data_IF_644112854612
#
_entry.id   IF_644112854612
#
_cell.length_a   1.000
_cell.length_b   1.000
_cell.length_c   1.000
_cell.angle_alpha   90.00
_cell.angle_beta   90.00
_cell.angle_gamma   90.00
#
_symmetry.space_group_name_H-M   'P 1'
#
loop_
_entity.id
_entity.type
_entity.pdbx_description
1 polymer ?
#
# COMPACT_ATOMS: atom_id res chain seq x y z
N UNK A 1 45.73 -0.73 86.55
CA UNK A 1 45.16 -0.24 86.19
C UNK A 1 45.35 0.78 84.92
N UNK A 2 44.51 0.66 83.68
CA UNK A 2 44.13 1.09 82.17
C UNK A 2 44.74 2.43 81.82
N UNK A 3 44.94 2.28 80.74
CA UNK A 3 44.75 3.45 79.58
C UNK A 3 43.82 3.12 78.77
N UNK A 4 42.57 4.22 79.38
CA UNK A 4 40.95 4.48 77.93
C UNK A 4 42.26 4.47 76.39
N UNK A 5 41.43 3.81 75.58
CA UNK A 5 41.82 4.39 74.03
C UNK A 5 41.02 4.94 73.89
N UNK A 6 41.14 6.29 72.93
CA UNK A 6 40.25 7.86 72.57
C UNK A 6 39.61 6.60 70.85
N UNK A 7 38.95 6.48 71.34
CA UNK A 7 37.77 5.64 69.89
C UNK A 7 37.09 7.12 69.31
N UNK A 8 37.66 7.65 68.27
CA UNK A 8 37.40 9.01 67.20
C UNK A 8 35.39 8.19 67.00
N UNK A 9 34.43 9.13 67.45
CA UNK A 9 32.97 8.79 66.74
C UNK A 9 33.14 9.25 65.42
N UNK A 10 32.86 9.03 63.81
CA UNK A 10 32.72 9.33 63.31
C UNK A 10 30.93 9.41 63.28
N UNK A 11 30.46 10.59 62.48
CA UNK A 11 29.20 10.36 62.92
C UNK A 11 28.13 9.92 61.79
N UNK A 12 27.60 8.88 61.93
CA UNK A 12 26.62 8.01 61.35
C UNK A 12 25.58 9.30 60.27
N UNK A 13 25.45 10.32 60.68
CA UNK A 13 24.58 11.20 59.76
C UNK A 13 25.37 11.65 58.44
N UNK A 14 26.41 11.78 58.03
CA UNK A 14 27.22 11.47 56.72
C UNK A 14 27.10 9.98 55.82
N UNK A 15 26.76 8.70 56.26
CA UNK A 15 26.09 7.58 55.49
C UNK A 15 24.70 7.98 54.66
N UNK A 16 24.21 8.17 55.50
CA UNK A 16 22.53 8.40 55.27
C UNK A 16 22.43 9.12 54.31
N UNK A 17 23.11 10.95 54.42
CA UNK A 17 23.26 11.36 53.37
C UNK A 17 23.45 11.32 52.04
N UNK A 18 24.58 10.66 52.41
CA UNK A 18 25.32 9.75 50.58
C UNK A 18 24.13 8.63 49.92
N UNK A 19 23.51 7.71 51.16
CA UNK A 19 22.65 6.94 50.34
C UNK A 19 21.54 7.88 49.93
N UNK A 20 21.07 9.45 50.13
CA UNK A 20 19.64 9.79 50.17
C UNK A 20 20.09 10.57 48.54
N UNK A 21 21.31 10.59 48.46
CA UNK A 21 22.11 11.31 46.78
C UNK A 21 22.43 10.49 46.08
N UNK A 22 22.17 9.35 46.14
CA UNK A 22 22.22 8.04 45.22
C UNK A 22 21.04 8.00 44.95
N UNK A 23 20.21 7.91 45.50
CA UNK A 23 18.32 8.19 45.12
C UNK A 23 18.30 8.67 44.05
N UNK A 24 18.52 10.17 43.88
CA UNK A 24 18.42 10.67 42.73
C UNK A 24 19.05 10.64 41.25
N UNK A 25 19.96 9.67 40.78
CA UNK A 25 21.04 9.12 40.17
C UNK A 25 20.95 8.27 38.76
N UNK A 26 19.12 7.97 38.70
CA UNK A 26 18.68 7.26 37.88
C UNK A 26 18.53 8.09 36.62
N UNK A 27 19.67 8.13 35.98
CA UNK A 27 19.69 8.94 34.19
C UNK A 27 18.57 8.05 33.78
N UNK A 28 17.46 8.30 33.48
CA UNK A 28 16.55 7.94 32.62
C UNK A 28 17.49 7.82 31.19
N UNK A 29 17.81 7.17 31.04
CA UNK A 29 18.36 6.54 29.31
C UNK A 29 17.00 6.64 28.59
N UNK A 30 16.99 7.37 28.38
CA UNK A 30 15.60 7.50 27.26
C UNK A 30 16.01 6.25 26.18
N UNK A 31 14.77 5.41 26.27
CA UNK A 31 14.60 4.35 25.31
C UNK A 31 14.81 4.94 23.80
N UNK A 32 16.21 5.20 23.48
CA UNK A 32 16.07 5.47 22.10
C UNK A 32 15.27 4.00 21.25
N UNK A 33 14.32 4.70 20.36
CA UNK A 33 13.85 4.03 19.91
C UNK A 33 15.06 3.58 18.88
N UNK A 34 14.39 2.16 18.60
CA UNK A 34 15.68 1.41 17.42
C UNK A 34 15.30 1.87 16.20
N UNK A 35 16.14 2.65 15.76
CA UNK A 35 16.08 3.35 14.60
C UNK A 35 16.48 2.07 13.52
N UNK A 36 15.06 1.93 13.28
CA UNK A 36 15.69 0.23 12.10
C UNK A 36 16.66 0.52 11.11
N UNK A 37 18.00 0.03 10.98
CA UNK A 37 18.68 0.79 9.79
C UNK A 37 18.49 0.04 8.39
N UNK A 38 17.89 0.60 7.17
CA UNK A 38 17.54 0.31 6.28
C UNK A 38 16.25 1.02 5.50
N UNK A 39 15.44 1.72 6.34
CA UNK A 39 14.44 2.60 5.99
C UNK A 39 15.10 4.20 5.44
N UNK A 40 14.57 4.30 4.39
CA UNK A 40 15.03 5.54 3.96
C UNK A 40 14.55 7.41 4.78
N UNK A 41 15.49 7.62 5.42
CA UNK A 41 14.96 8.85 6.07
C UNK A 41 15.23 9.93 5.30
N UNK A 42 13.94 10.79 5.66
CA UNK A 42 12.65 11.67 4.75
C UNK A 42 14.02 13.26 4.97
N UNK A 43 14.78 13.39 3.97
CA UNK A 43 15.56 14.90 3.92
C UNK A 43 15.06 15.19 2.27
N UNK A 44 14.45 15.54 1.95
CA UNK A 44 14.35 16.90 0.57
C UNK A 44 13.12 17.54 0.42
N UNK A 45 13.25 18.85 0.59
CA UNK A 45 12.45 19.58 0.75
C UNK A 45 12.02 20.62 -0.09
N UNK A 46 12.01 20.23 -1.46
CA UNK A 46 11.50 20.61 -2.78
C UNK A 46 10.25 19.86 -3.18
N UNK A 47 9.52 18.23 -2.75
CA UNK A 47 8.56 17.93 -3.12
C UNK A 47 8.39 16.76 -1.83
N UNK A 48 6.83 16.21 -1.58
CA UNK A 48 6.92 15.39 -0.42
C UNK A 48 7.25 14.20 -1.19
N UNK A 49 8.61 13.41 -0.49
CA UNK A 49 8.72 12.11 -0.59
C UNK A 49 7.95 10.94 -0.67
N UNK A 50 6.59 11.39 0.64
CA UNK A 50 6.30 10.40 1.30
C UNK A 50 4.74 11.33 1.59
N UNK A 51 3.60 10.60 1.55
CA UNK A 51 2.12 10.94 1.72
C UNK A 51 1.56 10.30 2.89
N UNK A 52 1.04 10.85 3.91
CA UNK A 52 0.26 10.22 5.12
C UNK A 52 -1.34 9.99 4.68
N UNK A 53 -1.30 8.96 3.99
CA UNK A 53 -2.65 8.31 3.75
C UNK A 53 -3.46 7.50 5.07
N UNK A 54 -4.89 8.16 4.92
CA UNK A 54 -5.83 7.36 5.94
C UNK A 54 -6.57 6.48 5.25
N UNK A 55 -6.04 5.26 5.88
CA UNK A 55 -6.80 4.06 5.78
C UNK A 55 -7.85 3.53 5.72
N UNK A 56 -9.16 4.49 6.29
CA UNK A 56 -10.49 4.33 6.01
C UNK A 56 -10.90 4.82 4.96
N UNK A 57 -10.64 4.08 4.11
CA UNK A 57 -10.90 4.07 2.37
C UNK A 57 -12.69 4.34 2.61
N UNK A 58 -13.32 4.80 2.38
CA UNK A 58 -14.33 5.32 2.33
C UNK A 58 -14.91 4.84 0.83
N UNK A 59 -15.53 3.72 1.21
CA UNK A 59 -16.40 2.61 0.33
C UNK A 59 -16.94 3.57 -0.44
N UNK A 60 -16.89 4.73 -1.51
CA UNK A 60 -17.90 4.97 -2.23
C UNK A 60 -18.21 3.68 -3.20
N UNK A 61 -18.51 2.46 -3.21
CA UNK A 61 -19.42 1.79 -3.53
C UNK A 61 -20.67 1.80 -3.56
N UNK A 62 -21.23 2.62 -4.61
CA UNK A 62 -21.97 2.83 -4.80
C UNK A 62 -22.17 1.28 -5.98
N UNK A 63 -22.75 0.18 -5.70
CA UNK A 63 -23.01 -0.92 -6.41
C UNK A 63 -23.65 0.05 -7.85
N UNK A 64 -23.06 0.64 -8.53
CA UNK A 64 -23.43 0.90 -9.90
C UNK A 64 -23.83 -0.14 -10.12
N UNK A 65 -25.13 -0.02 -10.74
CA UNK A 65 -26.14 -0.85 -11.15
C UNK A 65 -25.65 -1.32 -12.22
N UNK A 66 -24.47 -2.12 -12.75
CA UNK A 66 -23.52 -2.58 -14.41
C UNK A 66 -24.51 -4.16 -14.09
N UNK A 67 -25.46 -4.15 -15.01
CA UNK A 67 -26.06 -5.47 -15.85
C UNK A 67 -24.59 -6.20 -15.83
N UNK A 68 -24.42 -7.44 -14.84
CA UNK A 68 -23.58 -7.99 -14.32
C UNK A 68 -23.23 -8.80 -15.37
N UNK A 69 -23.62 -8.61 -16.79
CA UNK A 69 -23.71 -9.86 -17.81
C UNK A 69 -23.01 -8.97 -18.87
N UNK A 70 -22.57 -7.81 -19.08
CA UNK A 70 -22.26 -7.02 -20.25
C UNK A 70 -20.96 -8.01 -21.01
N UNK A 71 -20.13 -8.81 -20.59
CA UNK A 71 -18.68 -9.69 -20.81
C UNK A 71 -19.33 -10.74 -21.74
N UNK A 72 -20.96 -11.57 -21.40
CA UNK A 72 -21.11 -12.12 -21.94
C UNK A 72 -22.20 -11.59 -23.07
N UNK A 73 -22.90 -10.57 -23.04
CA UNK A 73 -23.58 -10.05 -24.22
C UNK A 73 -23.40 -8.78 -25.19
N UNK A 74 -22.23 -8.38 -25.06
CA UNK A 74 -21.78 -7.32 -25.65
C UNK A 74 -21.17 -8.74 -27.12
N UNK A 75 -21.21 -7.86 -28.15
CA UNK A 75 -20.70 -8.27 -29.82
C UNK A 75 -19.29 -8.67 -29.21
N UNK A 76 -18.50 -8.27 -28.81
CA UNK A 76 -17.12 -8.33 -28.71
C UNK A 76 -16.81 -8.59 -26.95
N UNK A 77 -17.30 -10.19 -27.07
CA UNK A 77 -17.62 -10.80 -25.58
C UNK A 77 -16.10 -10.85 -25.10
N UNK A 78 -15.99 -11.04 -23.99
CA UNK A 78 -14.57 -10.90 -22.75
C UNK A 78 -14.76 -11.74 -22.00
N UNK A 79 -13.53 -12.95 -21.36
CA UNK A 79 -13.53 -13.07 -19.87
C UNK A 79 -12.80 -12.67 -19.26
N UNK A 80 -12.75 -12.66 -17.67
CA UNK A 80 -12.54 -11.79 -17.03
C UNK A 80 -11.15 -12.91 -15.81
N UNK A 81 -10.19 -12.18 -16.08
CA UNK A 81 -8.86 -13.08 -15.35
C UNK A 81 -8.85 -12.76 -14.03
N UNK A 82 -8.05 -13.02 -13.29
CA UNK A 82 -8.33 -13.17 -11.30
C UNK A 82 -6.71 -12.76 -11.37
N UNK A 83 -6.10 -11.49 -11.69
CA UNK A 83 -5.15 -11.06 -11.02
C UNK A 83 -4.89 -10.78 -9.53
N UNK A 84 -4.29 -11.51 -8.68
CA UNK A 84 -3.96 -11.40 -7.28
C UNK A 84 -2.89 -11.21 -6.86
N UNK A 85 -2.51 -10.30 -6.15
CA UNK A 85 -1.22 -9.49 -5.53
C UNK A 85 -1.12 -8.93 -4.01
N UNK A 86 -0.92 -10.36 -3.04
CA UNK A 86 -1.13 -10.07 -1.63
C UNK A 86 -0.13 -8.91 -1.13
N UNK A 87 0.86 -8.84 -2.09
CA UNK A 87 1.73 -7.26 -1.66
C UNK A 87 0.78 -5.78 -1.92
N UNK A 88 -0.07 -5.95 -2.77
CA UNK A 88 -0.92 -5.04 -3.58
C UNK A 88 -1.94 -4.46 -2.82
N UNK A 89 -2.66 -2.96 -3.15
CA UNK A 89 -3.57 -2.47 -2.88
C UNK A 89 -4.45 -1.99 -4.21
N UNK A 90 -6.01 -2.61 -4.47
CA UNK A 90 -6.49 -4.30 -4.23
C UNK A 90 -5.71 -4.59 -4.54
N UNK A 91 -5.89 -5.85 -3.29
CA UNK A 91 -5.15 -7.10 -3.84
C UNK A 91 -5.43 -8.17 -4.73
N UNK A 92 -6.71 -7.81 -5.12
CA UNK A 92 -7.48 -8.83 -6.41
C UNK A 92 -8.11 -7.77 -7.30
N UNK A 93 -7.62 -7.76 -8.75
CA UNK A 93 -7.75 -7.00 -9.94
C UNK A 93 -8.41 -7.67 -11.10
N UNK A 94 -9.69 -7.96 -11.45
CA UNK A 94 -10.36 -7.98 -12.55
C UNK A 94 -9.97 -7.78 -13.89
N UNK A 95 -9.43 -8.64 -14.91
CA UNK A 95 -8.88 -8.11 -16.19
C UNK A 95 -9.56 -8.60 -17.39
N UNK A 96 -10.00 -8.35 -18.00
CA UNK A 96 -10.89 -8.30 -19.25
C UNK A 96 -9.99 -9.25 -20.22
N UNK A 97 -10.07 -10.23 -20.92
CA UNK A 97 -9.51 -10.94 -21.84
C UNK A 97 -10.37 -11.12 -23.15
N UNK A 98 -10.82 -10.35 -24.46
CA UNK A 98 -11.79 -10.23 -25.35
C UNK A 98 -11.32 -12.07 -26.26
N UNK A 99 -12.38 -12.50 -26.14
CA UNK A 99 -13.04 -14.03 -26.54
C UNK A 99 -12.40 -14.46 -28.00
N UNK A 100 -13.02 -13.38 -28.79
CA UNK A 100 -12.84 -13.38 -30.36
C UNK A 100 -11.44 -12.78 -30.89
N UNK A 101 -10.99 -12.49 -32.08
CA UNK A 101 -10.54 -11.33 -32.75
C UNK A 101 -11.31 -11.06 -33.39
N UNK A 102 -12.44 -11.06 -34.26
CA UNK A 102 -13.44 -10.78 -34.57
C UNK A 102 -14.64 -10.51 -33.67
N UNK A 103 -15.68 -9.57 -34.25
CA UNK A 103 -17.31 -9.35 -33.33
C UNK A 103 -17.95 -10.60 -33.88
N UNK A 104 -19.07 -10.64 -33.01
CA UNK A 104 -20.26 -11.38 -32.69
C UNK A 104 -21.22 -10.93 -33.55
N UNK A 105 -21.94 -11.31 -34.27
CA UNK A 105 -23.05 -10.54 -35.27
C UNK A 105 -24.74 -11.24 -34.27
N UNK A 106 -25.91 -10.82 -34.85
CA UNK A 106 -27.04 -11.33 -34.42
C UNK A 106 -26.92 -13.00 -34.51
N UNK A 107 -26.40 -13.54 -35.34
CA UNK A 107 -26.57 -14.79 -35.62
C UNK A 107 -25.77 -15.72 -34.43
N UNK A 108 -24.71 -15.12 -33.09
CA UNK A 108 -23.90 -15.61 -32.24
C UNK A 108 -22.43 -16.16 -33.49
N UNK A 109 -22.38 -16.03 -34.47
CA UNK A 109 -20.71 -16.08 -35.51
C UNK A 109 -19.83 -14.99 -35.57
N UNK A 110 -18.98 -15.35 -35.45
CA UNK A 110 -17.88 -14.45 -35.60
C UNK A 110 -17.37 -13.70 -36.77
N UNK A 111 -17.36 -12.32 -37.49
CA UNK A 111 -17.44 -11.76 -37.93
C UNK A 111 -16.24 -11.19 -38.47
N UNK A 112 -14.92 -11.36 -39.46
CA UNK A 112 -13.87 -11.03 -39.41
C UNK A 112 -13.66 -9.43 -39.81
N UNK A 113 -14.87 -8.64 -40.35
CA UNK A 113 -14.65 -7.31 -41.22
C UNK A 113 -14.41 -6.32 -39.67
N UNK A 114 -14.93 -6.41 -38.80
CA UNK A 114 -14.73 -5.63 -37.16
C UNK A 114 -13.91 -6.65 -36.49
N UNK A 115 -13.10 -5.96 -35.47
CA UNK A 115 -12.29 -6.42 -34.70
C UNK A 115 -12.50 -6.09 -33.29
N UNK A 116 -12.40 -7.53 -32.45
CA UNK A 116 -12.57 -6.94 -30.26
C UNK A 116 -11.27 -6.32 -30.18
N UNK A 117 -11.29 -5.29 -29.81
CA UNK A 117 -10.49 -5.09 -28.87
C UNK A 117 -10.35 -4.14 -27.31
N UNK A 118 -9.24 -4.69 -26.86
CA UNK A 118 -9.50 -4.08 -25.59
C UNK A 118 -9.18 -2.79 -25.39
N UNK A 119 -9.82 -2.67 -23.92
CA UNK A 119 -10.57 -1.27 -23.32
C UNK A 119 -9.42 -0.78 -22.21
N UNK A 120 -8.74 -0.08 -22.18
CA UNK A 120 -7.79 -0.13 -21.38
C UNK A 120 -7.68 1.13 -20.20
N UNK A 121 -7.46 1.27 -19.00
CA UNK A 121 -7.67 1.80 -18.17
C UNK A 121 -6.24 1.94 -17.44
N UNK A 122 -6.29 3.41 -17.55
CA UNK A 122 -4.73 3.61 -15.94
C UNK A 122 -5.28 3.30 -14.60
N UNK A 123 -4.99 2.57 -13.95
CA UNK A 123 -5.53 2.68 -12.33
C UNK A 123 -4.00 3.01 -11.21
N UNK A 124 -4.24 3.78 -10.08
CA UNK A 124 -3.34 3.50 -9.20
C UNK A 124 -3.32 2.09 -8.00
N UNK A 125 -2.73 1.98 -7.86
CA UNK A 125 -2.32 0.93 -6.97
C UNK A 125 -1.21 1.11 -5.91
N UNK A 126 -1.44 0.68 -4.50
CA UNK A 126 -0.49 0.70 -3.92
C UNK A 126 -0.04 -0.71 -3.29
N UNK A 127 1.43 -0.75 -3.25
CA UNK A 127 2.35 -1.83 -3.31
C UNK A 127 3.06 -1.99 -1.80
N UNK A 128 2.98 -2.68 -0.97
CA UNK A 128 3.99 -2.98 -0.20
C UNK A 128 5.50 -3.00 0.02
N UNK A 129 6.06 -1.84 0.39
CA UNK A 129 7.44 -1.88 0.18
C UNK A 129 7.83 -2.52 1.77
N UNK A 130 9.13 -3.53 1.07
CA UNK A 130 10.08 -4.97 1.94
C UNK A 130 9.26 -5.09 3.21
N UNK A 131 9.29 -6.15 4.00
CA UNK A 131 8.86 -6.45 5.02
C UNK A 131 10.12 -5.85 6.16
N UNK A 132 10.79 -5.53 6.31
CA UNK A 132 12.00 -5.13 6.81
C UNK A 132 11.23 -3.18 7.44
N UNK A 133 10.81 -2.70 6.77
CA UNK A 133 9.93 -1.57 7.04
C UNK A 133 8.50 -1.51 7.25
N UNK A 134 7.92 -1.19 8.20
CA UNK A 134 6.57 -1.00 8.70
C UNK A 134 5.80 0.26 8.12
N UNK A 135 4.67 -0.16 7.95
CA UNK A 135 4.32 0.89 6.68
C UNK A 135 4.68 1.88 5.99
N UNK A 136 5.25 1.39 4.99
CA UNK A 136 6.46 1.61 3.60
C UNK A 136 5.09 1.33 3.02
N UNK A 137 4.50 2.23 1.99
CA UNK A 137 3.91 2.02 0.61
C UNK A 137 4.45 2.25 -0.62
N UNK A 138 4.48 2.09 -1.76
CA UNK A 138 4.99 2.46 -2.73
C UNK A 138 3.53 3.05 -3.92
N UNK A 139 3.25 4.41 -4.42
CA UNK A 139 1.97 4.22 -5.23
C UNK A 139 2.69 3.82 -6.72
N UNK A 140 2.08 3.14 -7.53
CA UNK A 140 2.07 2.66 -8.61
C UNK A 140 1.27 2.97 -9.98
N UNK A 141 1.56 3.08 -11.06
CA UNK A 141 0.38 3.36 -12.10
C UNK A 141 0.43 1.97 -12.59
N UNK A 142 -0.90 1.33 -13.15
CA UNK A 142 -1.02 -0.34 -13.62
C UNK A 142 -2.10 0.05 -14.75
N UNK A 143 -1.90 -0.38 -15.69
CA UNK A 143 -2.94 -0.44 -16.97
C UNK A 143 -3.52 -1.97 -16.91
N UNK A 144 -4.90 -1.91 -16.71
CA UNK A 144 -6.01 -2.36 -16.55
C UNK A 144 -7.00 -3.06 -17.54
N UNK A 145 -6.88 -3.75 -18.33
CA UNK A 145 -8.23 -3.85 -19.73
C UNK A 145 -9.50 -4.42 -18.61
N UNK A 146 -10.55 -3.86 -18.48
CA UNK A 146 -11.53 -3.01 -18.13
C UNK A 146 -12.86 -4.05 -18.70
N UNK A 147 -12.62 -4.07 -19.83
CA UNK A 147 -13.97 -4.86 -20.96
C UNK A 147 -13.30 -4.94 -22.79
N UNK A 148 -14.17 -5.44 -23.49
CA UNK A 148 -13.59 -5.47 -24.68
C UNK A 148 -14.66 -4.46 -25.48
N UNK A 149 -14.30 -3.99 -26.76
CA UNK A 149 -15.23 -3.40 -28.17
C UNK A 149 -14.79 -3.66 -29.15
N UNK A 150 -16.52 -3.57 -30.20
CA UNK A 150 -16.33 -3.88 -30.89
C UNK A 150 -15.47 -2.66 -32.13
N UNK A 151 -15.07 -2.72 -33.02
CA UNK A 151 -14.21 -1.32 -33.68
C UNK A 151 -14.34 -2.07 -35.19
N UNK A 152 -14.64 -0.81 -36.12
CA UNK A 152 -15.27 -0.99 -37.59
C UNK A 152 -13.08 -0.34 -37.67
N UNK A 153 -12.32 -1.34 -39.18
CA UNK A 153 -10.92 -1.16 -39.52
C UNK A 153 -10.88 0.75 -39.88
N UNK A 154 -12.43 0.98 -40.63
CA UNK A 154 -12.67 2.29 -41.46
C UNK A 154 -12.42 3.67 -40.57
N UNK A 155 -11.71 4.50 -40.46
CA UNK A 155 -11.91 5.55 -39.53
C UNK A 155 -12.75 6.34 -40.40
N UNK A 156 -13.96 6.51 -40.09
CA UNK A 156 -14.85 7.38 -40.84
C UNK A 156 -14.28 9.14 -40.55
N UNK A 157 -13.52 9.45 -41.65
CA UNK A 157 -13.27 11.03 -41.14
C UNK A 157 -14.54 11.74 -41.34
N UNK A 158 -14.94 12.44 -39.97
CA UNK A 158 -16.35 13.06 -39.94
C UNK A 158 -15.62 14.71 -40.33
N UNK A 159 -15.86 14.87 -42.14
CA UNK A 159 -15.79 16.20 -42.33
C UNK A 159 -16.66 17.51 -41.94
#
# INVERSE_FOLDING_TARGET
>A
ANPISHFSSFPFKFLSLQLLLSLMGIMRTGIAFPQKPGCPTTEDKNFPQHVKVNLNILNGNKNSRRPLDYYRRSTSPWSLHRNEDPERYPSVIWEAKCLHWGCVNAEGKEEHHMNSVPIQQEILVLRRESRHCPHSFRLEKMLVTVGCTCVTPIVRHVG
#
